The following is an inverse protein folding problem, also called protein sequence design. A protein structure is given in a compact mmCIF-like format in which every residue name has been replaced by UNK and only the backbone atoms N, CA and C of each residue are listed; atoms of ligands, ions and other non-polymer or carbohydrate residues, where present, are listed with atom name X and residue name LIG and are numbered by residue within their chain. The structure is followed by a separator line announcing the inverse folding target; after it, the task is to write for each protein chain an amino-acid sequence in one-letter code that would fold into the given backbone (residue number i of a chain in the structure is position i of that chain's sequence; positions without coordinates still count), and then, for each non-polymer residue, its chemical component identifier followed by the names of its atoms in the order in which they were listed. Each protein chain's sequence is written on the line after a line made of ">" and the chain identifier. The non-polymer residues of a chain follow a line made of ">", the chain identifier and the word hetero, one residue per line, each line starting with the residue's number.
data_IF_060149015666
#
_entry.id   IF_060149015666
#
_cell.length_a   1.000
_cell.length_b   1.000
_cell.length_c   1.000
_cell.angle_alpha   90.00
_cell.angle_beta   90.00
_cell.angle_gamma   90.00
#
_symmetry.space_group_name_H-M   'P 1'
#
loop_
_entity.id
_entity.type
_entity.pdbx_description
1 polymer ?
#
# COMPACT_ATOMS: atom_id res chain seq x y z
N UNK A 1 -51.10 15.95 -44.49
CA UNK A 1 -50.48 14.67 -44.15
C UNK A 1 -51.13 13.58 -42.88
N UNK A 2 -51.91 14.21 -42.40
CA UNK A 2 -52.57 13.68 -41.31
C UNK A 2 -53.27 12.38 -41.97
N UNK A 3 -54.13 12.35 -42.83
CA UNK A 3 -54.94 11.72 -43.54
C UNK A 3 -54.43 10.12 -43.95
N UNK A 4 -53.23 10.56 -44.99
CA UNK A 4 -52.49 9.97 -45.37
C UNK A 4 -51.35 8.87 -44.12
N UNK A 5 -51.49 9.31 -43.05
CA UNK A 5 -51.03 8.90 -42.24
C UNK A 5 -52.11 7.88 -41.41
N UNK A 6 -53.14 8.30 -41.28
CA UNK A 6 -54.40 7.62 -40.35
C UNK A 6 -54.93 6.41 -41.42
N UNK A 7 -54.85 6.97 -42.99
CA UNK A 7 -54.72 5.86 -43.79
C UNK A 7 -53.87 4.54 -43.61
N UNK A 8 -52.74 4.78 -43.46
CA UNK A 8 -51.35 4.22 -43.42
C UNK A 8 -51.42 3.08 -42.11
N UNK A 9 -51.86 4.23 -40.68
CA UNK A 9 -52.03 3.41 -39.66
C UNK A 9 -53.13 2.11 -39.86
N UNK A 10 -54.00 2.71 -40.50
CA UNK A 10 -55.70 1.75 -40.64
C UNK A 10 -55.10 0.29 -41.35
N UNK A 11 -54.32 0.86 -42.71
CA UNK A 11 -53.84 -0.32 -43.35
C UNK A 11 -53.20 -1.41 -42.79
N UNK A 12 -51.96 -0.47 -41.74
CA UNK A 12 -50.73 -1.68 -40.97
C UNK A 12 -51.53 -2.38 -39.52
N UNK A 13 -52.59 -1.74 -39.24
CA UNK A 13 -53.73 -2.61 -38.41
C UNK A 13 -54.40 -3.83 -39.17
N UNK A 14 -54.52 -3.60 -39.90
CA UNK A 14 -55.70 -4.65 -40.96
C UNK A 14 -54.24 -5.65 -41.39
N UNK A 15 -53.31 -5.16 -41.75
CA UNK A 15 -51.95 -5.92 -41.90
C UNK A 15 -51.58 -6.88 -41.19
N UNK A 16 -51.49 -6.24 -39.99
CA UNK A 16 -51.45 -7.09 -38.64
C UNK A 16 -52.44 -8.48 -38.40
N UNK A 17 -53.54 -8.61 -39.29
CA UNK A 17 -54.44 -9.77 -39.30
C UNK A 17 -53.46 -10.94 -39.95
N UNK A 18 -53.39 -11.66 -39.41
CA UNK A 18 -52.92 -13.27 -40.33
C UNK A 18 -53.38 -13.43 -41.86
N UNK A 19 -54.87 -13.42 -41.69
CA UNK A 19 -55.67 -13.69 -42.90
C UNK A 19 -55.69 -12.58 -43.57
N UNK A 20 -56.15 -11.61 -43.01
CA UNK A 20 -56.63 -9.86 -43.87
C UNK A 20 -54.81 -9.30 -44.57
N UNK A 21 -54.04 -9.69 -43.79
CA UNK A 21 -52.28 -9.67 -44.37
C UNK A 21 -52.34 -10.44 -45.53
N UNK A 22 -52.22 -11.37 -45.14
CA UNK A 22 -51.72 -12.85 -46.26
C UNK A 22 -52.67 -12.55 -47.21
N UNK A 23 -53.94 -12.58 -47.60
CA UNK A 23 -54.51 -12.24 -48.84
C UNK A 23 -54.47 -11.19 -49.77
N UNK A 24 -54.00 -10.21 -48.70
CA UNK A 24 -53.89 -8.21 -49.23
C UNK A 24 -52.57 -9.00 -50.20
N UNK A 25 -51.56 -9.59 -49.54
CA UNK A 25 -49.81 -10.03 -49.90
C UNK A 25 -50.24 -10.77 -51.14
N UNK A 26 -50.90 -11.48 -51.24
CA UNK A 26 -51.12 -12.89 -52.23
C UNK A 26 -52.25 -12.30 -53.33
N UNK A 27 -52.88 -10.92 -53.07
CA UNK A 27 -53.22 -10.18 -53.69
C UNK A 27 -52.52 -9.07 -55.05
N UNK A 28 -51.81 -8.81 -54.16
CA UNK A 28 -50.56 -7.87 -54.94
C UNK A 28 -49.44 -8.55 -55.78
N UNK A 29 -49.50 -10.16 -54.93
CA UNK A 29 -48.69 -10.73 -55.75
C UNK A 29 -49.51 -11.11 -56.98
N UNK A 30 -50.35 -11.73 -57.16
CA UNK A 30 -50.81 -12.42 -58.28
C UNK A 30 -51.61 -11.06 -59.09
N UNK A 31 -51.99 -9.81 -58.63
CA UNK A 31 -51.98 -9.37 -59.41
C UNK A 31 -51.23 -7.70 -60.07
N UNK A 32 -49.84 -8.05 -59.39
CA UNK A 32 -48.30 -7.45 -59.64
C UNK A 32 -48.42 -6.97 -61.01
N UNK A 33 -48.60 -7.50 -62.46
CA UNK A 33 -48.42 -6.89 -63.15
C UNK A 33 -49.04 -5.55 -63.88
N UNK A 34 -50.38 -6.15 -63.52
CA UNK A 34 -51.93 -5.06 -63.80
C UNK A 34 -51.70 -4.24 -62.64
N UNK A 35 -51.26 -3.94 -61.22
CA UNK A 35 -51.02 -2.78 -60.41
C UNK A 35 -49.36 -1.66 -60.90
N UNK A 36 -48.24 -2.46 -61.22
CA UNK A 36 -47.38 -2.14 -61.61
C UNK A 36 -48.05 -1.11 -63.23
N UNK A 37 -48.56 -1.65 -64.44
CA UNK A 37 -49.11 -1.61 -65.34
C UNK A 37 -49.54 0.04 -64.98
N UNK A 38 -50.77 0.01 -63.96
CA UNK A 38 -52.10 0.92 -63.80
C UNK A 38 -50.43 2.03 -63.11
N UNK A 39 -49.75 1.74 -62.11
CA UNK A 39 -49.33 2.74 -61.32
C UNK A 39 -47.91 3.79 -61.85
N UNK A 40 -47.45 2.58 -63.09
CA UNK A 40 -46.09 3.24 -64.05
C UNK A 40 -45.83 3.00 -65.23
N UNK A 41 -47.29 3.19 -65.77
CA UNK A 41 -46.89 3.09 -67.32
C UNK A 41 -47.31 4.14 -67.42
N UNK A 42 -46.48 4.97 -68.64
CA UNK A 42 -46.77 6.11 -69.29
C UNK A 42 -47.87 6.57 -70.23
N UNK A 43 -49.04 5.53 -70.39
CA UNK A 43 -50.11 5.87 -71.29
C UNK A 43 -51.22 6.65 -70.97
N UNK A 44 -52.33 6.88 -71.59
CA UNK A 44 -53.31 7.65 -71.05
C UNK A 44 -54.03 6.98 -70.16
N UNK A 45 -54.64 7.86 -69.46
CA UNK A 45 -55.74 6.94 -68.41
C UNK A 45 -56.80 5.94 -68.78
N UNK A 46 -56.94 6.05 -69.99
CA UNK A 46 -57.96 4.99 -71.18
C UNK A 46 -57.52 3.67 -71.28
N UNK A 47 -56.43 3.58 -71.73
CA UNK A 47 -55.34 2.68 -72.20
C UNK A 47 -55.25 1.68 -70.91
N UNK A 48 -55.12 2.49 -69.67
CA UNK A 48 -54.78 1.82 -68.11
C UNK A 48 -56.01 1.29 -68.14
N UNK A 49 -57.30 1.65 -68.24
CA UNK A 49 -58.06 0.96 -68.18
C UNK A 49 -58.75 -0.44 -68.66
N UNK A 50 -58.65 -0.27 -70.41
CA UNK A 50 -58.48 -1.30 -71.10
C UNK A 50 -57.75 -1.99 -70.62
N UNK A 51 -56.28 -2.01 -70.18
CA UNK A 51 -55.59 -3.21 -70.44
C UNK A 51 -56.03 -3.47 -68.75
N UNK A 52 -56.52 -3.18 -67.67
CA UNK A 52 -57.20 -3.36 -66.91
C UNK A 52 -58.15 -4.81 -67.22
N UNK A 53 -58.97 -4.64 -67.79
CA UNK A 53 -60.57 -4.97 -68.54
C UNK A 53 -59.67 -6.00 -69.17
N UNK A 54 -58.54 -6.31 -69.69
CA UNK A 54 -58.23 -7.06 -71.24
C UNK A 54 -57.27 -8.21 -69.83
N UNK A 55 -56.52 -7.82 -68.82
CA UNK A 55 -55.70 -8.68 -68.47
C UNK A 55 -56.41 -9.01 -66.56
N UNK A 56 -57.21 -8.96 -66.47
CA UNK A 56 -58.23 -9.53 -64.84
C UNK A 56 -59.27 -9.51 -65.23
N UNK A 57 -59.62 -10.82 -64.37
CA UNK A 57 -61.05 -11.75 -64.59
C UNK A 57 -61.26 -11.64 -62.98
N UNK A 58 -62.61 -12.10 -63.03
CA UNK A 58 -63.03 -12.36 -61.19
C UNK A 58 -62.30 -13.37 -60.39
N UNK A 59 -61.99 -14.24 -61.24
CA UNK A 59 -61.21 -15.56 -60.48
C UNK A 59 -59.50 -14.95 -60.70
N UNK A 60 -59.17 -13.99 -61.15
CA UNK A 60 -57.89 -13.51 -60.92
C UNK A 60 -57.71 -12.54 -59.71
N UNK A 61 -58.51 -11.54 -59.73
CA UNK A 61 -59.15 -10.36 -59.09
C UNK A 61 -59.59 -11.02 -57.36
N UNK A 62 -60.21 -11.82 -57.35
CA UNK A 62 -60.58 -12.32 -55.65
C UNK A 62 -60.66 -13.88 -55.65
N UNK A 63 -60.26 -14.83 -56.14
CA UNK A 63 -60.78 -16.19 -55.80
C UNK A 63 -59.22 -16.46 -55.83
N UNK A 64 -57.98 -16.64 -56.59
CA UNK A 64 -56.95 -16.86 -56.16
C UNK A 64 -56.33 -15.98 -55.07
N UNK A 65 -56.19 -14.97 -54.85
CA UNK A 65 -55.80 -13.98 -53.40
C UNK A 65 -56.22 -14.50 -52.18
N UNK A 66 -58.00 -14.94 -52.39
CA UNK A 66 -58.57 -15.42 -51.11
C UNK A 66 -57.67 -16.38 -51.09
N UNK A 67 -57.92 -17.69 -51.82
CA UNK A 67 -57.57 -18.95 -51.52
C UNK A 67 -55.96 -18.90 -51.45
N UNK A 68 -55.13 -18.20 -52.02
CA UNK A 68 -53.44 -18.56 -51.50
C UNK A 68 -52.63 -18.02 -50.38
N UNK A 69 -54.09 -16.91 -49.95
CA UNK A 69 -53.76 -15.67 -48.96
C UNK A 69 -54.34 -16.35 -47.76
N UNK A 70 -55.33 -17.49 -47.69
CA UNK A 70 -55.98 -18.21 -46.09
C UNK A 70 -55.00 -19.26 -46.78
N UNK A 71 -54.61 -20.14 -48.23
CA UNK A 71 -53.10 -21.09 -47.70
C UNK A 71 -51.78 -21.01 -47.16
N UNK A 72 -51.65 -19.53 -47.13
CA UNK A 72 -50.45 -18.88 -46.91
C UNK A 72 -50.51 -18.91 -45.37
N UNK A 73 -51.78 -18.12 -44.73
CA UNK A 73 -51.85 -17.77 -43.56
C UNK A 73 -52.08 -19.30 -42.47
N UNK A 74 -52.87 -20.48 -43.32
CA UNK A 74 -52.61 -21.95 -42.92
C UNK A 74 -51.11 -22.35 -42.68
N UNK A 75 -50.35 -22.04 -43.72
CA UNK A 75 -48.89 -22.70 -43.94
C UNK A 75 -48.19 -22.08 -42.80
N UNK A 76 -48.46 -20.85 -42.83
CA UNK A 76 -47.71 -20.07 -42.15
C UNK A 76 -46.94 -20.51 -40.53
N UNK A 77 -47.90 -21.10 -39.87
CA UNK A 77 -47.17 -21.51 -38.64
C UNK A 77 -46.39 -22.84 -38.88
N UNK A 78 -46.64 -23.53 -39.77
CA UNK A 78 -45.69 -24.70 -40.56
C UNK A 78 -44.54 -24.06 -40.70
N UNK A 79 -44.26 -23.33 -41.21
CA UNK A 79 -42.86 -22.64 -42.25
C UNK A 79 -41.92 -22.24 -41.22
N UNK A 80 -43.22 -21.75 -39.53
CA UNK A 80 -42.35 -21.15 -38.73
C UNK A 80 -41.30 -22.29 -37.44
N UNK A 81 -42.43 -23.07 -37.30
CA UNK A 81 -41.82 -24.51 -36.42
C UNK A 81 -40.78 -25.28 -37.74
N UNK A 82 -40.59 -25.75 -39.06
CA UNK A 82 -39.88 -25.90 -39.46
C UNK A 82 -38.59 -25.44 -39.19
N UNK A 83 -38.49 -23.63 -39.54
CA UNK A 83 -37.44 -22.78 -39.04
C UNK A 83 -37.48 -22.83 -37.67
N UNK A 84 -38.17 -23.24 -36.54
CA UNK A 84 -37.72 -23.47 -35.38
C UNK A 84 -36.54 -24.70 -35.61
N UNK A 85 -37.28 -26.04 -35.87
CA UNK A 85 -36.54 -27.12 -35.48
C UNK A 85 -35.34 -27.34 -36.46
N UNK A 86 -35.04 -26.45 -37.61
CA UNK A 86 -34.04 -26.28 -38.22
C UNK A 86 -32.70 -25.22 -37.26
N UNK A 87 -33.52 -24.44 -36.71
CA UNK A 87 -32.89 -23.38 -35.87
C UNK A 87 -32.54 -24.22 -34.36
N UNK A 88 -32.93 -25.32 -33.98
CA UNK A 88 -32.83 -26.11 -32.69
C UNK A 88 -31.76 -26.20 -32.49
N UNK A 89 -31.21 -27.11 -33.69
CA UNK A 89 -29.43 -27.67 -33.64
C UNK A 89 -28.55 -26.96 -33.60
N UNK A 90 -28.68 -25.74 -34.10
CA UNK A 90 -27.61 -25.21 -34.15
C UNK A 90 -27.33 -24.34 -32.62
N UNK A 91 -28.89 -23.74 -32.42
CA UNK A 91 -28.75 -23.17 -31.44
C UNK A 91 -28.72 -23.89 -30.00
N UNK A 92 -28.80 -25.16 -30.24
CA UNK A 92 -28.56 -26.23 -28.82
C UNK A 92 -26.84 -25.83 -28.86
N UNK A 93 -26.41 -26.57 -30.05
CA UNK A 93 -24.52 -26.34 -30.41
C UNK A 93 -24.24 -25.13 -29.57
N UNK A 94 -24.77 -23.75 -29.98
CA UNK A 94 -24.39 -22.76 -29.69
C UNK A 94 -24.51 -22.66 -28.10
N UNK A 95 -25.13 -23.45 -27.47
CA UNK A 95 -25.68 -22.98 -26.41
C UNK A 95 -24.72 -23.98 -25.36
N UNK A 96 -24.50 -25.51 -26.20
CA UNK A 96 -23.34 -26.16 -25.46
C UNK A 96 -22.09 -25.36 -25.68
N UNK A 97 -21.86 -25.28 -26.72
CA UNK A 97 -20.15 -24.38 -26.44
C UNK A 97 -20.03 -22.81 -25.90
N UNK A 98 -21.23 -22.68 -25.50
CA UNK A 98 -21.16 -21.19 -24.25
C UNK A 98 -21.00 -22.00 -23.08
N UNK A 99 -21.63 -22.98 -22.75
CA UNK A 99 -21.32 -23.46 -21.56
C UNK A 99 -20.46 -24.36 -21.08
N UNK A 100 -19.73 -24.82 -22.41
CA UNK A 100 -18.25 -25.57 -22.15
C UNK A 100 -17.25 -24.75 -21.78
N UNK A 101 -17.50 -23.19 -22.85
CA UNK A 101 -16.32 -22.03 -22.34
C UNK A 101 -16.64 -21.80 -20.92
N UNK A 102 -17.75 -21.64 -20.61
CA UNK A 102 -17.78 -21.06 -18.94
C UNK A 102 -17.54 -22.02 -17.94
N UNK A 103 -17.50 -23.29 -18.05
CA UNK A 103 -17.19 -24.29 -17.76
C UNK A 103 -15.52 -24.62 -17.52
N UNK A 104 -15.24 -24.50 -18.95
CA UNK A 104 -13.50 -24.06 -18.63
C UNK A 104 -12.87 -23.09 -17.62
N UNK A 105 -13.61 -21.43 -17.86
CA UNK A 105 -13.50 -20.20 -17.15
C UNK A 105 -12.97 -20.54 -15.88
N UNK A 106 -14.42 -21.17 -14.94
CA UNK A 106 -14.35 -21.98 -14.09
C UNK A 106 -13.70 -22.75 -12.85
N UNK A 107 -13.05 -23.69 -14.28
CA UNK A 107 -11.74 -24.66 -13.92
C UNK A 107 -10.64 -24.09 -13.73
N UNK A 108 -10.67 -23.37 -14.54
CA UNK A 108 -8.83 -22.60 -14.97
C UNK A 108 -8.94 -21.43 -13.41
N UNK A 109 -10.29 -20.61 -13.15
CA UNK A 109 -10.32 -20.05 -12.10
C UNK A 109 -10.12 -21.24 -10.71
N UNK A 110 -10.67 -21.80 -10.80
CA UNK A 110 -10.25 -23.38 -9.47
C UNK A 110 -8.82 -23.18 -9.15
N UNK A 111 -8.79 -23.87 -10.24
CA UNK A 111 -6.90 -24.19 -10.58
C UNK A 111 -6.46 -23.17 -10.21
N UNK A 112 -6.33 -21.69 -10.67
CA UNK A 112 -5.60 -20.60 -9.70
C UNK A 112 -5.84 -20.57 -8.43
N UNK A 113 -6.62 -20.01 -8.13
CA UNK A 113 -7.03 -20.31 -6.91
C UNK A 113 -6.64 -21.06 -5.57
N UNK A 114 -6.55 -22.44 -6.33
CA UNK A 114 -5.47 -23.33 -5.46
C UNK A 114 -4.10 -23.40 -5.62
N UNK A 115 -3.40 -22.63 -6.77
CA UNK A 115 -1.95 -22.34 -7.17
C UNK A 115 -1.58 -21.69 -6.16
N UNK A 116 -2.68 -20.38 -5.99
CA UNK A 116 -2.52 -19.28 -5.04
C UNK A 116 -2.05 -19.88 -3.74
N UNK A 117 -3.28 -20.56 -3.21
CA UNK A 117 -3.11 -21.15 -1.48
C UNK A 117 -1.83 -21.83 -1.36
N UNK A 118 -1.92 -23.23 -2.40
CA UNK A 118 -0.20 -23.80 -2.21
C UNK A 118 0.63 -22.73 -2.08
N UNK A 119 1.42 -21.60 -3.19
CA UNK A 119 2.43 -20.85 -2.89
C UNK A 119 2.08 -20.11 -1.80
N UNK A 120 0.82 -19.80 -1.37
CA UNK A 120 1.08 -18.80 0.14
C UNK A 120 1.62 -19.69 1.34
N UNK A 121 0.87 -20.89 1.01
CA UNK A 121 1.28 -22.11 2.22
C UNK A 121 2.87 -22.36 2.27
N UNK A 122 3.47 -22.58 0.90
CA UNK A 122 4.89 -22.69 0.81
C UNK A 122 5.44 -21.30 1.50
N UNK A 123 4.92 -20.66 1.02
CA UNK A 123 5.50 -19.38 1.17
C UNK A 123 6.01 -19.11 2.46
N UNK A 124 4.77 -19.52 3.91
CA UNK A 124 4.54 -19.38 5.12
C UNK A 124 5.49 -21.10 5.47
N UNK A 125 5.84 -22.00 4.94
CA UNK A 125 6.70 -22.72 5.36
C UNK A 125 8.07 -22.43 5.18
N UNK A 126 8.27 -21.76 4.06
CA UNK A 126 10.09 -21.13 4.13
C UNK A 126 9.82 -20.27 5.07
N UNK A 127 9.07 -18.90 5.08
CA UNK A 127 9.29 -17.98 6.39
C UNK A 127 9.50 -18.40 7.45
N UNK A 128 8.99 -19.84 7.94
CA UNK A 128 9.07 -20.54 9.44
C UNK A 128 10.16 -21.53 9.75
N UNK A 129 10.47 -21.81 8.39
CA UNK A 129 11.83 -22.64 8.47
C UNK A 129 12.93 -21.36 8.52
N UNK A 130 12.65 -20.12 7.75
CA UNK A 130 13.38 -19.45 7.90
C UNK A 130 13.80 -18.57 9.59
N UNK A 131 12.83 -18.75 9.88
CA UNK A 131 12.76 -18.09 11.66
C UNK A 131 13.08 -19.19 12.70
N UNK A 132 12.99 -20.44 12.28
CA UNK A 132 13.52 -21.77 13.49
C UNK A 132 15.22 -21.71 13.02
N UNK A 133 15.41 -21.23 11.53
CA UNK A 133 17.37 -21.10 11.54
C UNK A 133 17.60 -19.77 11.45
N UNK A 134 17.01 -18.79 11.79
CA UNK A 134 17.28 -17.46 12.92
C UNK A 134 17.60 -17.65 13.65
N UNK A 135 16.21 -18.33 14.73
CA UNK A 135 16.58 -18.42 16.56
C UNK A 135 17.53 -19.40 16.61
N UNK A 136 17.85 -20.52 15.54
CA UNK A 136 19.09 -21.56 16.06
C UNK A 136 20.35 -20.73 15.72
N UNK A 137 20.66 -20.07 15.00
CA UNK A 137 21.90 -19.12 14.80
C UNK A 137 22.51 -18.56 16.00
N UNK A 138 20.82 -17.65 16.43
CA UNK A 138 21.17 -16.55 17.36
C UNK A 138 21.16 -17.33 18.56
N UNK A 139 20.94 -19.10 19.34
CA UNK A 139 21.01 -19.67 20.14
C UNK A 139 22.46 -19.90 20.23
N UNK A 140 23.14 -20.37 18.99
CA UNK A 140 24.44 -20.80 18.88
C UNK A 140 25.22 -19.42 18.75
N UNK A 141 25.06 -18.00 18.29
CA UNK A 141 25.68 -16.96 18.91
C UNK A 141 26.14 -17.00 20.13
N UNK A 142 24.61 -16.76 21.02
CA UNK A 142 24.68 -16.43 22.61
C UNK A 142 25.44 -17.71 23.17
N UNK A 143 25.83 -18.96 22.61
CA UNK A 143 26.15 -19.99 23.38
C UNK A 143 27.86 -19.67 23.14
N UNK A 144 28.51 -19.08 21.67
CA UNK A 144 29.55 -18.72 21.47
C UNK A 144 30.11 -17.60 22.33
N UNK A 145 29.22 -16.54 22.63
CA UNK A 145 29.53 -15.36 23.25
C UNK A 145 29.60 -16.14 24.78
N UNK A 146 28.89 -16.97 25.58
CA UNK A 146 29.00 -17.60 26.47
C UNK A 146 30.32 -18.32 27.29
N UNK A 147 30.85 -19.39 25.51
CA UNK A 147 32.33 -19.86 25.60
C UNK A 147 33.26 -19.22 26.03
N UNK A 148 32.96 -17.84 25.26
CA UNK A 148 34.31 -16.82 24.79
C UNK A 148 34.00 -15.81 26.13
N UNK A 149 33.27 -16.19 26.92
CA UNK A 149 33.48 -15.44 28.40
C UNK A 149 33.56 -16.19 29.16
N UNK A 150 33.72 -16.96 29.15
CA UNK A 150 33.99 -18.15 30.23
C UNK A 150 35.58 -18.86 30.26
N UNK A 151 35.74 -18.64 28.71
CA UNK A 151 37.68 -18.84 28.19
C UNK A 151 37.80 -17.63 29.08
N UNK A 152 37.24 -16.51 28.66
CA UNK A 152 38.30 -14.92 29.44
C UNK A 152 38.36 -15.10 30.73
N UNK A 153 36.60 -15.96 31.63
CA UNK A 153 37.04 -15.57 32.73
C UNK A 153 38.49 -16.91 33.25
N UNK A 154 38.30 -17.83 32.78
CA UNK A 154 39.48 -18.92 33.24
C UNK A 154 40.24 -18.87 32.83
N UNK A 155 41.18 -17.57 31.78
CA UNK A 155 42.34 -16.51 31.63
C UNK A 155 42.63 -16.08 33.15
N UNK A 156 41.90 -15.55 32.95
CA UNK A 156 41.84 -14.17 34.23
C UNK A 156 42.09 -14.97 35.69
N UNK A 157 41.38 -15.77 35.72
CA UNK A 157 41.76 -17.03 37.41
C UNK A 157 43.12 -17.33 36.95
N UNK A 158 43.28 -18.23 36.24
CA UNK A 158 45.12 -18.52 35.49
C UNK A 158 45.89 -17.38 35.96
N UNK A 159 46.16 -16.35 35.10
CA UNK A 159 46.81 -15.38 35.23
C UNK A 159 46.74 -15.06 37.05
N UNK A 160 45.73 -14.82 37.38
CA UNK A 160 45.50 -14.34 39.13
C UNK A 160 46.45 -15.46 39.67
N UNK A 161 45.91 -16.88 39.76
CA UNK A 161 46.96 -17.70 39.85
C UNK A 161 48.26 -17.78 39.80
N UNK A 162 48.84 -17.50 38.60
CA UNK A 162 50.31 -16.94 38.20
C UNK A 162 51.04 -15.83 38.55
N UNK A 163 50.13 -14.75 38.83
CA UNK A 163 50.34 -13.47 39.78
C UNK A 163 50.61 -14.00 41.32
N UNK A 164 49.57 -14.57 41.81
CA UNK A 164 49.50 -15.21 43.60
C UNK A 164 51.15 -15.78 43.73
N UNK A 165 51.13 -17.14 42.46
CA UNK A 165 52.62 -17.83 42.17
C UNK A 165 54.01 -16.70 42.50
N UNK A 166 53.51 -15.90 41.28
CA UNK A 166 54.92 -15.22 41.65
C UNK A 166 54.63 -14.31 42.11
N UNK A 167 53.94 -13.78 42.94
CA UNK A 167 54.22 -13.09 44.46
C UNK A 167 54.70 -14.02 45.66
N UNK A 168 54.57 -15.14 45.58
CA UNK A 168 55.08 -15.87 46.25
C UNK A 168 56.42 -16.43 46.38
N UNK A 169 56.93 -16.70 44.81
CA UNK A 169 58.06 -16.80 44.06
C UNK A 169 59.45 -15.53 44.20
N UNK A 170 58.68 -14.36 43.80
CA UNK A 170 59.10 -13.23 43.95
C UNK A 170 59.55 -12.25 44.80
N UNK A 171 58.86 -12.27 46.25
CA UNK A 171 59.17 -12.00 47.83
C UNK A 171 59.93 -12.67 48.36
N UNK A 172 61.26 -12.11 48.39
CA UNK A 172 62.27 -12.13 49.27
C UNK A 172 63.25 -11.19 49.01
N UNK A 173 63.13 -9.83 48.05
CA UNK A 173 64.31 -9.13 48.05
C UNK A 173 63.99 -7.42 47.18
N UNK A 174 62.20 -7.09 46.81
CA UNK A 174 62.26 -5.97 46.11
C UNK A 174 61.19 -5.13 46.50
N UNK A 175 60.46 -5.02 47.52
CA UNK A 175 59.31 -4.57 47.87
C UNK A 175 58.88 -3.96 49.22
N UNK A 176 60.07 -3.18 49.40
CA UNK A 176 59.91 -1.69 50.70
C UNK A 176 60.06 -0.38 50.04
N UNK A 177 60.66 -0.11 49.21
CA UNK A 177 61.22 1.07 48.29
C UNK A 177 59.97 2.17 47.89
N UNK A 178 59.05 1.26 46.70
CA UNK A 178 58.48 1.99 45.86
C UNK A 178 56.69 2.34 46.59
N UNK A 179 56.26 1.57 48.00
CA UNK A 179 55.14 1.98 48.27
C UNK A 179 55.11 3.50 48.97
N UNK A 180 56.19 4.59 48.55
CA UNK A 180 55.85 6.05 49.10
C UNK A 180 55.51 6.98 48.11
N UNK A 181 55.89 6.37 47.02
CA UNK A 181 55.77 7.47 45.26
C UNK A 181 54.08 7.33 44.54
N UNK A 182 53.13 6.27 45.07
CA UNK A 182 52.06 6.26 44.49
C UNK A 182 50.83 6.41 44.96
N UNK A 183 50.94 7.42 46.21
CA UNK A 183 49.77 8.03 46.79
C UNK A 183 49.54 9.57 46.07
N UNK A 184 50.51 10.33 45.73
CA UNK A 184 50.39 11.72 45.67
C UNK A 184 50.15 12.03 43.64
N UNK A 185 49.98 10.91 42.99
CA UNK A 185 49.25 11.60 41.81
C UNK A 185 47.85 11.21 41.42
N UNK A 186 46.65 10.84 42.57
CA UNK A 186 45.49 11.14 41.74
C UNK A 186 44.88 12.33 41.81
N UNK A 187 45.36 13.30 42.27
CA UNK A 187 44.71 14.93 42.20
C UNK A 187 45.19 15.76 41.33
N UNK A 188 45.90 14.88 40.19
CA UNK A 188 46.36 15.70 38.87
C UNK A 188 45.69 15.23 37.47
N UNK A 189 44.95 13.99 38.21
CA UNK A 189 44.10 13.19 36.61
C UNK A 189 43.04 13.68 36.54
N UNK A 190 42.30 13.79 37.85
CA UNK A 190 40.78 14.32 37.62
C UNK A 190 40.82 15.81 36.70
N UNK A 191 41.71 16.72 37.12
CA UNK A 191 41.55 18.11 36.51
C UNK A 191 41.34 17.76 35.10
N UNK A 192 42.69 17.13 34.79
CA UNK A 192 43.09 17.48 33.15
C UNK A 192 41.71 16.81 32.36
N UNK A 193 41.00 15.22 32.84
CA UNK A 193 39.90 15.31 32.51
C UNK A 193 38.77 16.22 32.16
N UNK A 194 38.46 17.04 33.53
CA UNK A 194 37.06 18.17 32.96
C UNK A 194 38.04 18.92 32.37
N UNK A 195 39.00 19.52 32.18
CA UNK A 195 39.48 20.49 31.21
C UNK A 195 39.31 20.07 29.95
N UNK A 196 39.57 18.69 29.52
CA UNK A 196 39.39 18.07 27.90
C UNK A 196 38.43 18.40 28.08
N UNK A 197 36.97 17.93 28.60
CA UNK A 197 35.62 17.82 28.36
C UNK A 197 35.06 19.24 27.96
N UNK A 198 35.43 20.26 29.04
CA UNK A 198 35.25 21.67 28.83
C UNK A 198 35.26 22.49 27.51
N UNK A 199 36.79 21.85 27.31
CA UNK A 199 36.89 22.41 25.77
C UNK A 199 35.74 21.83 24.73
N UNK A 200 35.64 20.56 24.73
CA UNK A 200 34.77 20.00 23.78
C UNK A 200 33.59 20.16 23.66
N UNK A 201 32.46 20.87 24.81
CA UNK A 201 31.32 21.41 25.41
C UNK A 201 31.15 22.22 24.68
N UNK A 202 32.41 23.39 25.13
CA UNK A 202 33.08 25.04 24.15
C UNK A 202 32.37 24.38 22.43
N UNK A 203 33.00 23.81 21.97
CA UNK A 203 32.79 24.01 20.63
C UNK A 203 31.40 23.18 20.02
N UNK A 204 30.95 23.05 20.50
CA UNK A 204 29.42 22.45 20.49
C UNK A 204 28.28 23.64 20.92
N UNK A 205 27.53 23.96 19.43
CA UNK A 205 26.47 25.01 19.95
C UNK A 205 25.57 24.34 20.95
N UNK A 206 24.72 25.54 21.38
CA UNK A 206 24.23 24.94 22.34
C UNK A 206 24.25 24.34 23.56
N UNK A 207 25.70 23.73 23.50
CA UNK A 207 26.32 22.64 25.06
C UNK A 207 26.11 23.51 26.37
N UNK A 208 26.67 24.23 26.72
CA UNK A 208 27.05 25.25 27.45
C UNK A 208 25.62 25.87 27.98
N UNK A 209 24.74 25.86 27.20
CA UNK A 209 23.59 26.66 27.39
C UNK A 209 22.50 25.97 27.72
N UNK A 210 22.40 24.45 27.68
CA UNK A 210 21.59 23.21 27.67
C UNK A 210 22.27 22.71 28.93
N UNK A 211 23.67 22.80 29.60
CA UNK A 211 23.63 22.77 30.56
C UNK A 211 23.20 23.58 32.10
N UNK A 212 23.84 24.83 31.44
CA UNK A 212 22.89 25.99 32.31
C UNK A 212 21.89 26.20 32.57
N UNK A 213 20.39 25.61 31.46
CA UNK A 213 19.28 25.47 31.52
C UNK A 213 18.33 24.32 32.06
N UNK A 214 19.44 23.33 32.13
CA UNK A 214 19.52 21.89 32.96
C UNK A 214 19.51 22.47 34.75
N UNK A 215 20.53 23.04 35.08
CA UNK A 215 21.37 23.32 36.48
C UNK A 215 20.24 24.41 37.00
N UNK A 216 19.85 25.02 36.16
CA UNK A 216 18.86 26.54 36.33
C UNK A 216 17.17 24.74 36.83
N UNK A 217 16.83 24.19 36.90
CA UNK A 217 15.69 23.93 36.89
C UNK A 217 16.01 22.74 38.36
N UNK A 218 14.61 22.97 39.16
CA UNK A 218 14.44 22.39 40.08
C UNK A 218 15.03 20.52 40.30
N UNK A 219 14.48 19.99 39.08
CA UNK A 219 14.47 18.65 39.07
C UNK A 219 15.57 18.12 37.85
N UNK A 220 16.58 19.27 37.72
CA UNK A 220 17.88 18.70 36.64
C UNK A 220 17.39 18.93 35.07
N UNK A 221 16.26 18.93 34.66
CA UNK A 221 15.91 18.18 33.82
C UNK A 221 15.30 19.40 32.28
N UNK A 222 15.27 18.43 31.31
CA UNK A 222 15.59 19.15 29.67
C UNK A 222 14.25 18.31 28.99
N UNK A 223 13.38 18.91 28.57
CA UNK A 223 12.53 18.40 27.47
C UNK A 223 12.94 18.65 26.18
N UNK A 224 12.85 17.78 25.30
CA UNK A 224 13.16 18.37 24.09
C UNK A 224 12.07 17.76 23.17
N UNK A 225 11.62 18.50 22.01
CA UNK A 225 10.70 18.05 21.58
C UNK A 225 10.38 19.21 19.93
N UNK A 226 10.30 18.66 19.11
CA UNK A 226 9.99 18.97 17.74
C UNK A 226 11.36 20.25 17.46
N UNK A 227 12.48 20.40 17.87
CA UNK A 227 13.43 21.14 17.59
C UNK A 227 13.12 22.53 18.95
N UNK A 228 12.47 22.34 19.60
CA UNK A 228 12.38 23.10 20.80
C UNK A 228 12.88 22.79 22.37
N UNK A 229 13.50 23.27 23.25
CA UNK A 229 13.81 22.81 24.38
C UNK A 229 12.86 23.87 25.22
N UNK A 230 12.07 22.55 26.16
CA UNK A 230 11.14 22.75 27.24
C UNK A 230 11.94 22.80 28.00
N UNK A 231 11.53 23.89 29.55
CA UNK A 231 12.07 24.10 30.37
C UNK A 231 10.31 24.08 31.33
N UNK A 232 10.85 23.09 32.37
CA UNK A 232 9.93 23.55 33.79
C UNK A 232 10.46 23.59 34.77
N UNK A 233 9.88 24.57 35.50
CA UNK A 233 10.33 25.39 36.52
C UNK A 233 8.99 25.32 37.42
N UNK A 234 8.74 24.39 38.78
CA UNK A 234 7.82 25.27 39.83
C UNK A 234 6.63 25.08 39.03
N UNK A 235 6.21 23.87 38.51
CA UNK A 235 5.51 23.89 37.47
C UNK A 235 4.40 24.88 36.74
N UNK A 236 5.36 25.17 35.91
CA UNK A 236 4.97 26.74 35.61
C UNK A 236 5.75 27.16 34.10
N UNK A 237 5.35 27.62 33.09
CA UNK A 237 6.16 27.32 32.27
C UNK A 237 7.26 28.22 31.96
N UNK A 238 8.23 28.04 31.68
CA UNK A 238 9.15 29.53 32.07
C UNK A 238 10.06 30.27 30.51
N UNK A 239 10.66 28.97 29.93
CA UNK A 239 11.02 29.28 28.79
C UNK A 239 11.17 28.34 27.76
N UNK A 240 10.60 29.09 26.46
CA UNK A 240 11.05 28.22 25.09
C UNK A 240 11.93 28.63 24.36
N UNK A 241 13.29 27.46 23.88
CA UNK A 241 14.29 27.94 23.46
C UNK A 241 13.56 27.24 21.63
N UNK A 242 13.09 28.34 20.78
CA UNK A 242 12.73 27.69 19.72
C UNK A 242 13.64 27.37 18.94
N UNK A 243 14.09 26.41 17.74
CA UNK A 243 15.36 26.98 16.87
C UNK A 243 14.61 27.34 15.79
N UNK A 244 14.68 28.40 15.46
CA UNK A 244 14.14 29.17 14.24
C UNK A 244 14.58 28.64 12.70
N UNK A 245 15.60 27.83 12.51
CA UNK A 245 15.78 27.34 11.13
C UNK A 245 16.21 26.27 11.59
N UNK A 246 16.00 25.06 10.42
CA UNK A 246 16.39 23.65 10.32
C UNK A 246 17.36 23.13 10.71
N UNK A 247 18.21 23.89 10.95
CA UNK A 247 20.37 24.26 11.01
C UNK A 247 20.28 23.95 12.59
N UNK A 248 19.48 24.87 13.00
CA UNK A 248 19.95 25.20 14.50
C UNK A 248 18.94 24.07 15.58
N UNK A 249 17.82 23.23 14.32
CA UNK A 249 17.13 22.06 15.36
C UNK A 249 18.21 20.54 15.55
N UNK A 250 18.93 20.46 14.37
CA UNK A 250 20.15 19.64 14.02
C UNK A 250 21.05 19.38 14.88
N UNK A 251 21.62 20.93 14.98
CA UNK A 251 22.98 21.48 15.95
C UNK A 251 22.14 20.53 17.66
N UNK A 252 20.93 21.18 17.91
CA UNK A 252 20.32 20.90 19.30
C UNK A 252 20.09 20.08 19.30
N UNK A 253 20.41 18.63 18.73
CA UNK A 253 19.75 17.55 18.61
C UNK A 253 21.24 16.77 18.46
N UNK A 254 22.06 17.47 17.68
CA UNK A 254 23.88 16.66 17.76
C UNK A 254 23.98 16.85 19.18
N UNK A 255 23.60 18.18 19.61
CA UNK A 255 24.66 18.35 21.27
C UNK A 255 23.65 17.33 22.08
N UNK A 256 22.53 17.02 22.24
CA UNK A 256 22.14 15.91 23.03
C UNK A 256 22.19 14.87 23.34
N UNK A 257 23.20 14.23 21.96
CA UNK A 257 23.55 13.42 21.49
C UNK A 257 24.93 12.88 22.22
N UNK A 258 25.64 14.18 21.73
CA UNK A 258 27.11 14.40 22.23
C UNK A 258 27.13 14.51 23.98
N UNK A 259 25.93 15.27 24.23
CA UNK A 259 26.20 15.31 25.78
C UNK A 259 25.46 13.93 26.44
N UNK A 260 25.04 13.61 25.65
CA UNK A 260 24.53 12.19 26.90
C UNK A 260 25.46 10.63 26.68
N UNK A 261 26.36 10.98 25.04
CA UNK A 261 27.48 9.91 24.97
C UNK A 261 28.57 10.23 26.08
N UNK A 262 28.84 11.57 26.30
CA UNK A 262 29.77 11.86 27.61
C UNK A 262 29.48 11.47 28.69
N UNK A 263 27.96 11.02 28.73
CA UNK A 263 27.53 10.53 30.71
C UNK A 263 26.88 11.99 30.67
N UNK A 264 26.92 13.27 30.85
CA UNK A 264 26.41 14.58 30.96
C UNK A 264 25.08 14.44 31.20
N UNK A 265 24.36 13.85 30.28
CA UNK A 265 23.57 13.81 30.71
C UNK A 265 22.96 12.49 30.57
N UNK A 266 21.62 12.14 31.27
CA UNK A 266 20.77 10.72 31.37
C UNK A 266 19.80 10.99 30.31
N UNK A 267 19.62 10.00 29.07
CA UNK A 267 18.33 10.09 28.57
C UNK A 267 17.21 9.42 29.17
N UNK A 268 15.89 10.23 29.19
CA UNK A 268 14.85 9.75 30.14
C UNK A 268 13.92 9.19 29.02
N UNK A 269 12.33 8.94 29.60
CA UNK A 269 11.50 8.33 28.51
C UNK A 269 10.87 9.85 28.05
N UNK A 270 10.18 9.62 27.07
CA UNK A 270 9.36 11.14 25.90
C UNK A 270 10.38 12.04 25.79
N UNK A 271 11.77 12.13 25.63
CA UNK A 271 12.65 12.89 25.13
C UNK A 271 12.78 13.89 26.33
N UNK A 272 12.90 13.52 27.40
CA UNK A 272 13.35 14.22 28.47
C UNK A 272 14.91 13.73 28.85
N UNK A 273 15.83 14.59 29.27
CA UNK A 273 17.26 14.56 29.82
C UNK A 273 17.31 14.99 31.00
N UNK A 274 17.96 14.38 31.83
CA UNK A 274 18.30 15.27 33.33
C UNK A 274 20.11 15.21 33.27
N UNK A 275 20.63 16.34 33.73
CA UNK A 275 21.71 16.35 33.70
C UNK A 275 22.29 15.40 34.93
N UNK A 276 23.32 14.70 34.73
CA UNK A 276 24.22 14.08 35.79
C UNK A 276 25.12 14.79 36.96
N UNK A 277 25.22 14.09 38.10
CA UNK A 277 26.52 14.90 38.74
C UNK A 277 27.66 15.17 37.71
N UNK A 278 28.43 14.14 37.11
CA UNK A 278 29.23 14.96 36.29
C UNK A 278 29.03 16.17 35.11
N UNK A 279 27.86 15.85 34.82
CA UNK A 279 27.34 17.45 33.99
C UNK A 279 27.16 18.65 35.20
N UNK A 280 27.04 18.87 36.37
CA UNK A 280 27.15 19.49 37.23
C UNK A 280 28.85 19.73 37.65
N UNK A 281 29.74 18.81 37.90
CA UNK A 281 30.89 19.04 37.91
C UNK A 281 31.82 19.80 36.59
N UNK A 282 31.07 19.25 35.92
CA UNK A 282 31.41 19.94 34.26
C UNK A 282 31.19 21.61 34.09
N UNK A 283 30.20 21.56 35.00
CA UNK A 283 29.44 23.14 34.33
C UNK A 283 29.88 24.12 35.86
N UNK A 284 30.17 23.55 36.52
CA UNK A 284 30.76 24.39 37.96
C UNK A 284 32.41 24.71 37.26
N UNK A 285 32.97 24.06 36.94
CA UNK A 285 34.29 24.35 36.47
C UNK A 285 34.11 25.10 34.77
N UNK A 286 33.61 25.01 34.10
CA UNK A 286 32.82 26.30 33.10
C UNK A 286 32.97 27.31 33.41
N UNK A 287 31.75 27.70 34.53
CA UNK A 287 31.49 28.60 35.07
C UNK A 287 32.32 29.62 36.22
N UNK A 288 33.36 28.37 36.65
CA UNK A 288 34.46 29.20 37.62
C UNK A 288 35.63 29.77 36.14
N UNK A 289 35.82 29.14 35.12
CA UNK A 289 37.16 29.08 34.21
C UNK A 289 36.34 30.24 33.89
N UNK A 290 35.21 30.86 33.68
CA UNK A 290 34.10 32.01 32.35
C UNK A 290 34.23 33.57 33.14
N UNK A 291 34.35 33.17 35.20
CA UNK A 291 34.03 34.36 35.67
C UNK A 291 35.38 35.51 35.17
N UNK A 292 36.23 35.12 34.42
CA UNK A 292 37.61 35.74 34.60
C UNK A 292 37.46 36.48 33.24
N UNK A 293 36.25 36.45 32.72
CA UNK A 293 36.20 37.05 31.28
C UNK A 293 35.09 37.86 31.11
N UNK A 294 34.28 37.98 32.35
CA UNK A 294 33.44 39.41 32.68
C UNK A 294 33.97 40.52 33.47
N UNK A 295 34.89 40.21 34.10
CA UNK A 295 35.40 41.15 34.77
C UNK A 295 36.50 42.16 34.28
N UNK A 296 36.97 41.72 32.60
CA UNK A 296 38.09 42.75 31.95
C UNK A 296 37.22 43.25 30.88
#
# INVERSE_FOLDING_TARGET
>A
MEVVKDIFDAFSERLRSPFLGSILLAFAFWNWQVLWFMLFADVPVADRIAYFDAHTDGWQLYLYPILSGVAFAVFMPWLRYAGAEIAKHPNARLKQLQSDEARERRIAHIQASIAEEEAKSDLKVAQFKMALAEEEARIAFDAAVAETKAHREQELIEDKKRLDEAREVGVEEELQETRKKAENLKDEAADKDLAIQAEKIGELPFAVLMLRLAADTDDGELTHKNGSLIITQNHTYRKELVASDFRQKTDLQEAFNQLAAMSLFLKLKNGTYRITKRGFDVLDYISANTEDLENA
#
